data_IF_727376186303
#
_entry.id   IF_727376186303
#
_cell.length_a   1.000
_cell.length_b   1.000
_cell.length_c   1.000
_cell.angle_alpha   90.00
_cell.angle_beta   90.00
_cell.angle_gamma   90.00
#
_symmetry.space_group_name_H-M   'P 1'
#
loop_
_entity.id
_entity.type
_entity.pdbx_description
1 polymer ?
#
# COMPACT_ATOMS: atom_id res chain seq x y z
N UNK A 1 8.57 -15.36 -7.64
CA UNK A 1 7.75 -15.06 -8.79
C UNK A 1 7.14 -14.38 -8.81
N UNK A 2 6.59 -13.68 -10.04
CA UNK A 2 5.89 -11.85 -9.86
C UNK A 2 4.72 -12.22 -9.41
N UNK A 3 4.79 -11.44 -8.14
CA UNK A 3 3.34 -11.12 -7.44
C UNK A 3 2.20 -10.04 -8.51
N UNK A 4 2.48 -9.18 -8.65
CA UNK A 4 1.96 -8.36 -9.99
C UNK A 4 2.61 -8.12 -10.98
N UNK A 5 2.12 -8.13 -12.31
CA UNK A 5 2.60 -7.34 -13.39
C UNK A 5 1.61 -6.89 -13.94
N UNK A 6 2.20 -5.60 -14.35
CA UNK A 6 1.19 -4.55 -15.17
C UNK A 6 1.55 -4.40 -16.63
N UNK A 7 0.35 -4.65 -17.41
CA UNK A 7 0.98 -4.66 -18.88
C UNK A 7 -0.12 -3.65 -19.41
N UNK A 8 0.35 -2.11 -20.10
CA UNK A 8 0.03 -0.70 -20.70
C UNK A 8 -1.27 -0.16 -19.96
N UNK A 9 -1.08 -0.77 -18.32
CA UNK A 9 -2.60 -0.16 -17.86
C UNK A 9 -2.66 1.23 -17.66
N UNK A 10 -3.95 1.26 -17.98
CA UNK A 10 -4.33 3.19 -18.31
C UNK A 10 -5.44 3.40 -18.13
N UNK A 11 -5.38 4.85 -17.68
CA UNK A 11 -6.88 5.44 -17.24
C UNK A 11 -7.29 6.48 -17.57
N UNK A 12 -8.84 6.98 -17.93
CA UNK A 12 -8.67 8.04 -18.83
C UNK A 12 -9.86 8.76 -17.42
N UNK A 13 -9.99 9.52 -17.31
CA UNK A 13 -11.65 10.34 -16.80
C UNK A 13 -11.75 11.66 -17.25
N UNK A 14 -12.74 11.54 -17.86
CA UNK A 14 -13.31 12.62 -19.04
C UNK A 14 -12.09 13.23 -20.06
N UNK A 15 -11.29 14.41 -19.60
CA UNK A 15 -10.38 15.11 -19.95
C UNK A 15 -9.28 15.02 -19.62
N UNK A 16 -8.97 14.15 -18.32
CA UNK A 16 -7.50 13.62 -17.97
C UNK A 16 -7.30 12.26 -17.81
N UNK A 17 -6.30 12.21 -18.18
CA UNK A 17 -5.10 10.80 -17.97
C UNK A 17 -4.72 10.64 -17.22
N UNK A 18 -5.21 10.10 -15.87
CA UNK A 18 -4.84 9.57 -14.56
C UNK A 18 -3.44 8.93 -14.87
N UNK A 19 -3.86 8.01 -15.22
CA UNK A 19 -2.38 7.02 -15.36
C UNK A 19 -2.12 6.66 -17.26
N UNK A 20 -1.15 6.33 -17.49
CA UNK A 20 -0.78 6.53 -19.37
C UNK A 20 0.44 5.51 -19.69
N UNK A 21 -0.31 4.02 -19.90
CA UNK A 21 0.57 3.16 -20.74
C UNK A 21 1.58 2.58 -19.66
N UNK A 22 0.93 2.49 -18.31
CA UNK A 22 2.00 1.84 -17.03
C UNK A 22 2.25 0.21 -17.17
N UNK A 23 3.62 0.38 -17.32
CA UNK A 23 4.56 -1.44 -17.00
C UNK A 23 5.49 -1.60 -16.00
N UNK A 24 5.47 -2.41 -15.28
CA UNK A 24 5.89 -2.63 -13.93
C UNK A 24 5.76 -3.93 -13.69
N UNK A 25 6.11 -4.53 -12.73
CA UNK A 25 6.09 -5.66 -12.49
C UNK A 25 6.56 -5.45 -10.63
N UNK A 26 6.37 -6.46 -9.51
CA UNK A 26 6.28 -6.60 -7.92
C UNK A 26 6.85 -7.74 -8.10
N UNK A 27 7.52 -8.32 -7.16
CA UNK A 27 7.65 -9.79 -6.84
C UNK A 27 7.25 -10.71 -5.03
N UNK A 28 6.77 -11.56 -5.17
CA UNK A 28 6.54 -12.17 -4.24
C UNK A 28 7.23 -11.27 -2.95
N UNK A 29 6.79 -11.23 -1.63
CA UNK A 29 7.27 -10.77 -0.43
C UNK A 29 7.89 -9.28 -0.62
N UNK A 30 7.70 -8.69 -1.59
CA UNK A 30 8.95 -7.31 -1.92
C UNK A 30 8.15 -6.22 -1.05
N UNK A 31 8.49 -5.26 -0.89
CA UNK A 31 7.94 -4.53 0.22
C UNK A 31 8.28 -2.88 -1.47
N UNK A 32 6.89 -2.52 -1.81
CA UNK A 32 7.29 -1.77 -3.18
C UNK A 32 6.48 -0.57 -3.48
N UNK A 33 7.48 0.49 -3.23
CA UNK A 33 6.57 1.97 -3.27
C UNK A 33 6.35 2.53 -4.82
N UNK A 34 5.17 2.64 -4.78
CA UNK A 34 4.73 4.08 -5.93
C UNK A 34 5.11 5.32 -5.37
N UNK A 35 6.15 6.25 -6.02
CA UNK A 35 6.70 7.27 -5.35
C UNK A 35 6.09 8.55 -6.24
N UNK A 36 5.64 9.27 -5.84
CA UNK A 36 5.54 11.20 -6.77
C UNK A 36 4.75 11.90 -5.93
N UNK A 37 4.77 13.03 -6.76
CA UNK A 37 3.90 14.31 -6.08
C UNK A 37 2.26 13.72 -6.18
N UNK A 38 1.99 14.87 -5.62
CA UNK A 38 0.40 14.78 -6.01
C UNK A 38 -0.53 14.56 -6.86
N UNK A 39 -1.40 14.01 -7.69
CA UNK A 39 -1.43 14.11 -8.98
C UNK A 39 -0.96 13.75 -9.84
N UNK A 40 0.19 12.25 -9.61
CA UNK A 40 0.83 11.70 -10.62
C UNK A 40 0.46 10.14 -10.85
N UNK A 41 -0.92 9.85 -10.31
CA UNK A 41 -1.62 8.93 -10.41
C UNK A 41 -1.51 7.41 -9.84
N UNK A 42 -1.10 7.34 -8.77
CA UNK A 42 -0.45 6.73 -7.55
C UNK A 42 -1.85 6.10 -7.25
N UNK A 43 -2.64 6.77 -6.33
CA UNK A 43 -3.70 6.28 -5.92
C UNK A 43 -4.59 5.62 -7.14
N UNK A 44 -4.68 6.07 -8.31
CA UNK A 44 -5.63 5.74 -9.14
C UNK A 44 -5.10 4.36 -10.12
N UNK A 45 -3.84 3.84 -9.42
CA UNK A 45 -3.17 2.77 -9.64
C UNK A 45 -3.65 2.14 -9.07
N UNK A 46 -3.52 2.08 -7.52
CA UNK A 46 -4.12 1.06 -6.29
C UNK A 46 -5.17 0.55 -6.85
N UNK A 47 -6.57 1.05 -6.85
CA UNK A 47 -8.02 1.57 -7.11
C UNK A 47 -8.06 0.70 -8.55
N UNK A 48 -7.02 0.65 -9.13
CA UNK A 48 -7.28 -0.38 -10.57
C UNK A 48 -6.52 -1.51 -10.50
N UNK A 49 -5.45 -1.51 -9.48
CA UNK A 49 -5.11 -3.07 -9.06
C UNK A 49 -5.71 -3.55 -7.73
N UNK A 50 -6.98 -2.98 -7.56
CA UNK A 50 -7.16 -3.33 -6.07
C UNK A 50 -9.37 -3.86 -7.05
N UNK A 51 -9.13 -3.87 -8.20
CA UNK A 51 -10.52 -3.79 -8.77
C UNK A 51 -11.66 -2.72 -8.19
N UNK A 52 -11.31 -1.90 -7.49
CA UNK A 52 -12.14 -0.43 -7.10
C UNK A 52 -12.67 0.77 -8.44
N UNK A 53 -11.59 0.51 -9.56
CA UNK A 53 -12.11 0.67 -10.41
C UNK A 53 -11.56 0.02 -11.86
N UNK A 54 -12.15 0.18 -12.80
CA UNK A 54 -11.40 -0.62 -14.07
C UNK A 54 -10.58 0.09 -15.23
N UNK A 55 -9.83 -0.33 -15.53
CA UNK A 55 -8.93 0.20 -16.00
C UNK A 55 -9.57 0.50 -17.67
N UNK A 56 -9.06 1.92 -18.27
CA UNK A 56 -9.53 2.49 -19.42
C UNK A 56 -9.08 1.46 -20.67
N UNK A 57 -7.87 0.94 -20.63
CA UNK A 57 -6.88 -0.28 -21.16
C UNK A 57 -5.75 -0.54 -20.67
N UNK A 58 -5.49 -1.73 -21.25
CA UNK A 58 -4.52 -2.57 -20.58
C UNK A 58 -4.89 -3.35 -19.46
N UNK A 59 -4.18 -4.16 -18.66
CA UNK A 59 -4.34 -5.23 -17.81
C UNK A 59 -3.38 -5.13 -16.59
N UNK A 60 -3.51 -5.81 -15.46
CA UNK A 60 -3.09 -6.45 -14.68
C UNK A 60 -3.17 -7.69 -14.02
N UNK A 61 -2.04 -8.30 -13.95
CA UNK A 61 -1.77 -9.99 -13.39
C UNK A 61 -1.50 -9.82 -11.70
N UNK A 62 -2.37 -10.04 -11.01
CA UNK A 62 -2.38 -10.31 -9.42
C UNK A 62 -2.18 -11.48 -8.91
N UNK A 63 -0.99 -12.41 -8.83
CA UNK A 63 -0.87 -13.74 -8.66
C UNK A 63 -1.25 -14.59 -9.90
N UNK A 64 -1.35 -14.23 -11.17
CA UNK A 64 -1.90 -14.75 -12.07
C UNK A 64 -3.26 -14.64 -12.79
N UNK A 65 -3.74 -13.97 -11.82
CA UNK A 65 -5.38 -13.37 -11.84
C UNK A 65 -5.53 -11.73 -12.24
N UNK A 66 -6.40 -11.74 -13.83
CA UNK A 66 -6.68 -10.59 -14.23
C UNK A 66 -7.08 -9.64 -13.74
N UNK A 67 -7.29 -8.46 -13.44
CA UNK A 67 -7.88 -7.55 -12.56
C UNK A 67 -9.33 -7.19 -13.48
N UNK A 68 -9.29 -7.42 -14.82
CA UNK A 68 -10.46 -7.41 -15.71
C UNK A 68 -11.42 -8.41 -15.70
N UNK A 69 -11.10 -10.02 -15.63
CA UNK A 69 -11.41 -11.05 -15.84
C UNK A 69 -11.46 -11.86 -14.84
N UNK A 70 -11.17 -11.78 -13.82
CA UNK A 70 -10.79 -12.96 -12.66
C UNK A 70 -11.35 -11.83 -11.35
N UNK A 71 -12.14 -10.67 -11.35
CA UNK A 71 -12.01 -9.90 -10.17
C UNK A 71 -12.39 -10.06 -9.36
N UNK A 72 -13.18 -11.25 -8.65
CA UNK A 72 -13.63 -12.13 -8.01
C UNK A 72 -12.57 -12.35 -6.84
N UNK A 73 -11.70 -13.25 -8.02
CA UNK A 73 -10.41 -14.39 -7.49
C UNK A 73 -9.42 -13.20 -6.64
N UNK A 74 -8.74 -12.29 -7.51
CA UNK A 74 -8.44 -10.84 -6.97
C UNK A 74 -8.66 -10.32 -5.64
N UNK A 75 -9.87 -10.24 -5.86
CA UNK A 75 -10.23 -9.52 -4.73
C UNK A 75 -10.38 -10.10 -3.02
N UNK A 76 -9.95 -11.75 -3.36
CA UNK A 76 -10.05 -12.95 -1.91
C UNK A 76 -8.46 -12.69 -1.71
N UNK A 77 -7.56 -12.24 -2.74
CA UNK A 77 -5.60 -12.10 -2.52
C UNK A 77 -5.27 -11.14 -2.33
N UNK A 78 -6.55 -9.82 -1.79
CA UNK A 78 -5.76 -8.82 -1.88
C UNK A 78 -6.78 -8.07 -0.65
N UNK A 79 -5.79 -7.18 -0.46
CA UNK A 79 -6.37 -6.26 1.08
C UNK A 79 -5.66 -4.56 0.75
N UNK A 80 -6.53 -3.67 1.40
CA UNK A 80 -6.39 -2.18 1.17
C UNK A 80 -6.72 -1.72 2.45
N UNK A 81 -5.15 -0.83 2.59
CA UNK A 81 -5.70 -0.02 4.06
C UNK A 81 -5.49 1.35 2.98
N UNK A 82 -6.87 1.97 3.32
CA UNK A 82 -6.83 3.56 2.46
C UNK A 82 -6.03 4.71 3.68
N UNK A 83 -6.16 5.76 2.39
CA UNK A 83 -5.44 6.71 2.72
C UNK A 83 -6.44 7.52 4.21
N UNK A 84 -7.82 7.48 4.00
CA UNK A 84 -8.55 7.79 5.14
C UNK A 84 -8.68 6.31 5.96
N UNK A 85 -8.27 6.37 7.20
CA UNK A 85 -8.83 5.21 7.79
C UNK A 85 -9.96 4.48 7.91
N UNK A 86 -10.14 3.60 7.19
CA UNK A 86 -12.14 2.89 7.11
C UNK A 86 -12.12 2.34 8.64
N UNK A 87 -12.01 3.16 10.36
CA UNK A 87 -12.50 2.46 11.15
C UNK A 87 -14.15 2.92 11.96
N UNK A 88 -14.61 2.10 12.35
CA UNK A 88 -16.00 2.22 13.03
C UNK A 88 -15.41 2.94 14.66
N UNK A 89 -15.33 4.49 14.22
CA UNK A 89 -15.27 5.23 15.47
C UNK A 89 -15.89 5.09 16.92
N UNK A 90 -17.32 4.30 16.65
CA UNK A 90 -17.93 4.09 17.93
C UNK A 90 -17.71 2.36 18.31
N UNK A 91 -17.15 1.97 17.80
CA UNK A 91 -15.96 0.40 18.16
C UNK A 91 -14.92 0.50 18.96
N UNK A 92 -14.73 -0.16 19.48
CA UNK A 92 -13.33 -0.53 20.02
C UNK A 92 -12.40 -0.82 19.46
N UNK A 93 -11.36 -0.98 19.33
CA UNK A 93 -10.09 -1.91 18.32
C UNK A 93 -10.86 -3.25 18.27
N UNK A 94 -10.43 -4.15 19.75
CA UNK A 94 -11.19 -5.31 19.04
C UNK A 94 -12.16 -5.79 18.97
N UNK A 95 -13.32 -4.72 18.67
CA UNK A 95 -14.90 -4.94 18.17
C UNK A 95 -14.82 -4.31 16.56
N UNK A 96 -13.64 -3.74 16.55
CA UNK A 96 -13.52 -3.14 15.18
C UNK A 96 -12.79 -4.72 14.32
N UNK A 97 -12.14 -5.43 14.86
CA UNK A 97 -11.44 -6.48 14.09
C UNK A 97 -12.08 -7.49 14.34
N UNK A 98 -13.24 -7.66 15.31
CA UNK A 98 -14.12 -8.74 15.31
C UNK A 98 -15.25 -8.31 14.70
N UNK A 99 -15.60 -7.12 14.12
CA UNK A 99 -16.36 -7.01 12.92
C UNK A 99 -15.92 -7.04 11.36
N UNK A 100 -14.47 -7.64 11.30
CA UNK A 100 -14.16 -7.75 9.98
C UNK A 100 -13.71 -9.11 9.99
N UNK A 101 -13.47 -10.07 11.48
CA UNK A 101 -13.82 -11.39 11.62
C UNK A 101 -14.99 -12.25 11.21
N UNK A 102 -15.92 -11.23 11.23
CA UNK A 102 -17.69 -11.98 11.02
C UNK A 102 -17.43 -11.38 9.53
N UNK A 103 -16.91 -10.60 8.95
CA UNK A 103 -17.13 -10.19 7.44
C UNK A 103 -16.74 -11.42 6.83
N UNK A 104 -15.55 -12.08 6.98
CA UNK A 104 -14.61 -12.77 6.90
C UNK A 104 -15.57 -14.14 6.73
N UNK A 105 -16.06 -14.41 7.19
CA UNK A 105 -16.73 -15.56 7.63
C UNK A 105 -15.94 -16.49 9.05
N UNK A 106 -15.25 -16.15 9.64
CA UNK A 106 -14.92 -16.59 10.91
C UNK A 106 -15.40 -16.95 12.06
N UNK A 107 -15.10 -18.03 12.62
CA UNK A 107 -15.75 -18.70 14.15
C UNK A 107 -14.86 -17.80 14.63
N UNK A 108 -15.52 -18.11 16.43
CA UNK A 108 -15.44 -17.51 17.49
C UNK A 108 -13.87 -17.87 17.59
N UNK A 109 -13.57 -19.19 17.09
CA UNK A 109 -12.07 -19.42 18.05
C UNK A 109 -11.05 -18.73 17.03
N UNK A 110 -10.96 -18.80 15.55
CA UNK A 110 -10.27 -18.30 14.90
C UNK A 110 -10.22 -16.93 14.80
N UNK A 111 -11.62 -16.41 15.37
CA UNK A 111 -11.53 -14.78 15.18
C UNK A 111 -10.67 -14.51 16.56
N UNK A 112 -10.81 -15.23 17.75
CA UNK A 112 -10.04 -14.59 19.02
C UNK A 112 -8.67 -14.94 18.89
N UNK A 113 -8.09 -16.03 18.52
CA UNK A 113 -6.58 -15.99 17.34
C UNK A 113 -6.01 -15.18 16.59
N UNK A 114 -6.98 -15.06 15.40
CA UNK A 114 -6.37 -13.55 14.90
C UNK A 114 -6.43 -12.34 15.04
N UNK A 115 -7.66 -11.64 16.16
CA UNK A 115 -7.21 -10.87 17.04
C UNK A 115 -6.00 -10.76 17.76
N UNK A 116 -5.84 -12.03 19.06
CA UNK A 116 -4.61 -12.16 19.90
C UNK A 116 -3.50 -11.95 19.14
N UNK A 117 -3.12 -12.33 17.18
CA UNK A 117 -2.03 -12.02 16.42
C UNK A 117 -1.68 -11.11 16.10
N UNK A 118 -3.06 -10.14 15.83
CA UNK A 118 -2.59 -8.85 14.82
C UNK A 118 -2.53 -7.72 15.81
N UNK A 119 -3.36 -7.98 17.13
CA UNK A 119 -3.40 -6.76 18.20
C UNK A 119 -1.56 -6.74 18.64
N UNK A 120 -0.75 -7.81 19.13
CA UNK A 120 0.52 -8.12 19.33
C UNK A 120 1.12 -7.78 17.98
N UNK A 121 1.09 -7.83 17.10
CA UNK A 121 1.97 -7.58 15.90
C UNK A 121 1.95 -5.88 15.58
N UNK A 122 0.97 -5.07 15.87
CA UNK A 122 0.47 -4.34 15.79
C UNK A 122 0.71 -3.21 16.89
N UNK A 123 1.20 -3.37 18.03
CA UNK A 123 1.34 -3.34 19.41
C UNK A 123 -0.08 -2.37 19.97
N UNK A 124 -1.58 -2.96 19.31
CA UNK A 124 -2.78 -2.36 19.62
C UNK A 124 -3.43 -3.25 21.18
N UNK A 125 -2.28 -3.83 21.59
CA UNK A 125 -2.37 -4.90 23.12
C UNK A 125 -3.20 -3.56 24.17
N UNK A 126 -1.95 -2.82 24.20
CA UNK A 126 -2.72 -1.71 24.88
C UNK A 126 -3.64 -0.41 25.38
N UNK A 127 -4.45 -0.51 23.78
CA UNK A 127 -5.83 0.14 23.67
C UNK A 127 -6.79 -0.88 23.33
N UNK A 128 -6.71 -2.30 23.42
CA UNK A 128 -7.56 -3.11 23.00
C UNK A 128 -8.90 -2.94 22.76
N UNK A 129 -9.68 -2.63 24.29
CA UNK A 129 -10.60 -1.77 24.70
C UNK A 129 -11.11 -0.44 24.82
N UNK A 130 -9.75 0.45 23.96
CA UNK A 130 -10.61 2.13 23.40
C UNK A 130 -11.20 1.93 22.29
N UNK A 131 -12.28 2.82 22.78
CA UNK A 131 -13.25 3.21 21.07
C UNK A 131 -12.22 3.64 19.98
N UNK A 132 -12.23 3.09 18.83
CA UNK A 132 -11.37 4.09 18.04
C UNK A 132 -11.24 5.16 17.58
N UNK A 133 -12.48 5.81 17.89
CA UNK A 133 -12.67 6.98 17.80
C UNK A 133 -11.61 8.29 19.04
N UNK A 134 -11.22 7.38 19.88
CA UNK A 134 -10.66 8.22 20.73
C UNK A 134 -9.03 7.79 20.40
N UNK A 135 -8.63 7.23 20.02
CA UNK A 135 -6.97 6.81 19.17
C UNK A 135 -6.37 8.11 18.65
N UNK A 136 -5.05 8.24 18.82
CA UNK A 136 -4.34 9.31 18.02
C UNK A 136 -4.22 8.55 16.38
N UNK A 137 -4.25 9.47 15.51
CA UNK A 137 -3.85 8.97 14.06
C UNK A 137 -3.31 7.34 13.48
N UNK A 138 -1.87 7.54 14.68
CA UNK A 138 -1.10 6.53 14.50
C UNK A 138 -1.30 4.95 15.13
N UNK A 139 -2.45 5.34 15.96
CA UNK A 139 -3.26 4.21 16.49
C UNK A 139 -4.32 3.52 15.72
N UNK A 140 -5.00 4.73 15.02
CA UNK A 140 -6.20 4.69 14.01
C UNK A 140 -5.59 3.90 12.61
N UNK A 141 -4.25 4.61 12.34
CA UNK A 141 -3.51 3.86 11.40
C UNK A 141 -3.16 2.35 11.48
N UNK A 142 -2.72 1.77 12.60
CA UNK A 142 -1.97 0.47 12.82
C UNK A 142 -3.63 -0.08 12.71
N UNK A 143 -4.57 0.43 13.36
CA UNK A 143 -5.81 -0.84 13.58
C UNK A 143 -6.38 -0.53 11.67
N UNK A 144 -6.38 -0.02 11.06
CA UNK A 144 -6.90 -0.12 9.99
C UNK A 144 -6.04 -1.23 8.81
N UNK A 145 -4.64 -0.87 8.96
CA UNK A 145 -3.81 -1.93 8.73
C UNK A 145 -4.13 -3.62 9.34
N UNK A 146 -4.64 -3.41 10.44
CA UNK A 146 -4.68 -4.93 11.15
C UNK A 146 -6.09 -5.17 10.84
N UNK A 147 -7.40 -4.32 10.59
CA UNK A 147 -8.35 -4.79 9.95
C UNK A 147 -8.23 -4.98 8.34
N UNK A 148 -7.22 -4.69 7.72
CA UNK A 148 -6.63 -5.35 6.34
C UNK A 148 -5.78 -6.72 6.35
N UNK A 149 -5.23 -6.89 7.46
CA UNK A 149 -4.64 -8.13 7.51
C UNK A 149 -5.34 -9.62 8.31
N UNK A 150 -6.60 -9.06 8.63
CA UNK A 150 -7.86 -9.91 8.85
C UNK A 150 -7.82 -11.17 8.08
N UNK A 151 -8.34 -10.92 6.81
CA UNK A 151 -8.60 -11.52 5.35
C UNK A 151 -7.32 -12.54 4.64
N UNK A 152 -6.11 -12.02 5.57
CA UNK A 152 -4.62 -13.17 5.40
C UNK A 152 -3.96 -12.56 4.17
N UNK A 153 -4.24 -11.86 3.67
CA UNK A 153 -3.99 -11.55 2.06
C UNK A 153 -2.61 -11.76 1.34
N UNK A 154 -2.49 -12.15 0.64
CA UNK A 154 -1.51 -12.05 -0.81
C UNK A 154 -0.70 -10.55 -0.72
N UNK A 155 -1.62 -10.17 -0.85
CA UNK A 155 -0.74 -8.32 -1.37
C UNK A 155 -1.68 -7.51 -0.78
N UNK A 156 -0.75 -6.69 0.28
CA UNK A 156 -1.45 -5.62 0.70
C UNK A 156 -0.95 -4.16 0.36
N UNK A 157 -1.99 -3.56 -0.06
CA UNK A 157 -1.89 -1.85 -0.85
C UNK A 157 -1.86 -1.02 0.57
N UNK A 158 -0.91 0.09 0.72
CA UNK A 158 -1.32 0.99 1.78
C UNK A 158 -0.82 2.07 0.88
N UNK A 159 -2.32 2.55 0.53
CA UNK A 159 -2.32 3.92 0.20
C UNK A 159 -1.78 5.23 1.37
N UNK A 160 -0.73 5.12 0.62
CA UNK A 160 0.25 7.16 1.90
C UNK A 160 -0.05 6.36 3.19
N UNK A 161 0.42 5.48 3.72
CA UNK A 161 0.10 5.10 5.05
C UNK A 161 0.18 5.93 6.55
N UNK A 162 1.48 6.77 6.14
CA UNK A 162 2.04 7.90 7.55
C UNK A 162 1.87 9.26 7.02
N UNK A 163 1.02 9.71 6.41
CA UNK A 163 0.49 10.76 6.35
C UNK A 163 -0.39 11.34 7.32
N UNK A 164 0.23 13.01 7.82
CA UNK A 164 0.14 13.13 8.65
C UNK A 164 0.45 12.27 10.49
N UNK A 165 1.19 11.50 10.63
CA UNK A 165 1.56 11.04 11.81
C UNK A 165 2.70 12.04 12.16
N UNK A 166 3.15 12.18 13.31
CA UNK A 166 4.55 12.65 13.68
C UNK A 166 5.18 11.53 13.39
N UNK A 167 6.65 11.81 13.78
CA UNK A 167 8.37 11.18 13.53
C UNK A 167 8.37 10.11 14.25
N UNK A 168 7.74 9.96 15.44
CA UNK A 168 7.68 8.66 16.44
C UNK A 168 6.71 7.49 15.68
N UNK A 169 5.68 8.25 15.86
CA UNK A 169 4.17 7.24 15.21
C UNK A 169 4.84 6.79 13.91
N UNK A 170 5.30 7.32 13.14
CA UNK A 170 6.01 6.99 11.47
C UNK A 170 6.80 5.98 11.72
N UNK A 171 8.01 6.32 12.25
CA UNK A 171 9.00 5.29 12.95
C UNK A 171 8.53 4.18 13.12
N UNK A 172 8.00 4.07 14.02
CA UNK A 172 6.46 2.66 14.49
C UNK A 172 6.34 2.28 13.40
N UNK A 173 5.30 2.94 12.63
CA UNK A 173 4.68 2.01 11.28
C UNK A 173 5.49 1.25 10.72
N UNK A 174 6.70 1.90 10.43
CA UNK A 174 7.88 1.41 9.24
C UNK A 174 8.61 0.48 9.95
N UNK A 175 8.79 -0.01 11.44
CA UNK A 175 9.10 -1.32 11.88
C UNK A 175 7.69 -2.02 12.01
N UNK A 176 6.48 -2.12 12.01
CA UNK A 176 5.44 -2.83 11.82
C UNK A 176 5.69 -3.06 10.00
N UNK A 177 5.54 -2.53 9.24
CA UNK A 177 5.50 -2.87 7.94
C UNK A 177 6.66 -3.82 7.52
N UNK A 178 8.32 -3.19 7.94
CA UNK A 178 8.71 -4.02 7.92
C UNK A 178 9.26 -5.83 8.03
N UNK A 179 8.15 -5.87 9.54
CA UNK A 179 8.07 -7.13 10.31
C UNK A 179 7.27 -7.97 8.96
N UNK A 180 6.61 -7.43 8.07
CA UNK A 180 5.29 -8.05 7.16
C UNK A 180 6.44 -8.50 5.91
N UNK A 181 7.45 -7.83 5.71
CA UNK A 181 8.29 -8.23 4.46
C UNK A 181 8.60 -10.05 4.41
N UNK A 182 8.56 -10.36 3.34
CA UNK A 182 8.50 -11.63 3.08
C UNK A 182 7.55 -12.26 3.56
N UNK A 183 6.34 -12.17 4.39
CA UNK A 183 4.89 -12.54 4.65
C UNK A 183 3.60 -12.22 4.06
N UNK A 184 3.92 -11.37 3.05
CA UNK A 184 3.04 -10.16 2.30
C UNK A 184 3.58 -9.14 1.53
N UNK A 185 2.97 -9.49 0.17
CA UNK A 185 3.67 -8.18 -0.81
C UNK A 185 2.74 -7.40 -0.56
N UNK A 186 4.14 -5.94 -0.71
CA UNK A 186 3.31 -4.50 -0.45
C UNK A 186 3.51 -4.02 -1.10
N UNK A 187 1.99 -3.00 -1.51
CA UNK A 187 2.73 -1.89 -2.45
C UNK A 187 2.23 -0.83 -1.37
N UNK A 188 3.12 0.40 -1.35
CA UNK A 188 2.99 1.52 -0.61
C UNK A 188 2.60 2.86 -1.41
N UNK A 189 1.79 3.90 -1.45
CA UNK A 189 2.07 4.87 -2.55
C UNK A 189 2.55 5.53 -1.39
N UNK A 190 3.42 6.60 -1.69
CA UNK A 190 3.92 8.21 -1.15
C UNK A 190 4.37 8.71 -1.53
N UNK A 191 4.09 10.23 -1.15
CA UNK A 191 5.13 11.59 -1.41
C UNK A 191 6.50 11.88 -0.73
N UNK A 192 6.63 11.08 0.33
CA UNK A 192 8.08 11.00 1.24
C UNK A 192 8.71 10.22 0.79
N UNK A 193 9.82 10.94 0.26
CA UNK A 193 11.44 10.42 -0.15
C UNK A 193 11.55 9.70 0.75
N UNK A 194 11.98 10.04 1.68
CA UNK A 194 12.16 9.41 3.16
C UNK A 194 11.82 8.13 3.66
N UNK A 195 10.31 7.82 3.48
CA UNK A 195 9.48 6.28 3.50
C UNK A 195 10.02 5.58 2.38
N UNK A 196 9.81 6.21 0.76
CA UNK A 196 10.00 5.36 0.03
C UNK A 196 11.31 4.44 0.00
N UNK A 197 12.67 5.06 0.20
CA UNK A 197 13.23 4.79 0.31
C UNK A 197 13.96 3.75 1.87
N UNK A 198 13.72 4.11 2.97
CA UNK A 198 13.68 3.27 3.96
C UNK A 198 12.97 2.02 4.13
N UNK A 199 12.08 1.94 3.44
CA UNK A 199 10.69 1.08 3.54
C UNK A 199 11.01 -0.16 2.26
N UNK A 200 11.43 0.45 0.97
CA UNK A 200 11.26 -0.52 0.10
C UNK A 200 12.57 -0.95 -0.69
N UNK A 201 12.06 -1.94 -1.28
CA UNK A 201 13.08 -2.91 -1.96
C UNK A 201 13.28 -2.26 -3.41
N UNK A 202 12.20 -1.65 -4.08
CA UNK A 202 12.06 -0.65 -5.34
C UNK A 202 11.40 0.16 -5.27
N UNK A 203 11.49 0.82 -5.88
CA UNK A 203 10.26 2.32 -6.06
C UNK A 203 10.16 2.58 -7.50
N UNK A 204 9.14 2.87 -7.68
CA UNK A 204 8.32 3.63 -9.16
C UNK A 204 8.05 4.82 -8.96
N UNK A 205 9.00 5.76 -9.60
CA UNK A 205 8.75 6.97 -9.20
C UNK A 205 7.85 7.40 -10.76
N UNK A 206 6.77 8.01 -10.43
CA UNK A 206 5.51 8.39 -11.32
C UNK A 206 5.61 9.87 -11.20
N UNK A 207 5.08 10.71 -12.23
CA UNK A 207 4.58 11.62 -12.76
C UNK A 207 3.57 12.02 -13.81
N UNK A 208 2.71 12.49 -13.66
CA UNK A 208 1.86 13.01 -14.75
C UNK A 208 1.08 11.65 -15.50
N UNK A 209 0.80 10.51 -14.17
CA UNK A 209 0.39 9.02 -14.77
C UNK A 209 1.68 8.53 -15.22
N UNK A 210 2.60 8.77 -15.53
CA UNK A 210 3.73 8.05 -16.26
C UNK A 210 4.51 7.19 -15.09
N UNK A 211 5.41 6.24 -15.42
CA UNK A 211 6.46 6.06 -14.82
C UNK A 211 7.99 6.32 -15.48
N UNK A 212 8.54 6.78 -14.37
CA UNK A 212 9.83 7.75 -15.33
C UNK A 212 11.04 6.47 -14.99
N UNK A 213 10.85 5.92 -13.72
CA UNK A 213 12.00 4.97 -13.19
C UNK A 213 11.20 3.76 -12.31
N UNK A 214 11.87 2.81 -12.66
CA UNK A 214 11.92 1.51 -11.17
C UNK A 214 13.14 0.80 -11.09
N UNK A 215 13.18 0.98 -9.79
CA UNK A 215 14.78 0.43 -9.43
C UNK A 215 15.08 0.82 -7.63
N UNK A 216 15.96 -0.05 -6.87
CA UNK A 216 16.31 0.24 -5.96
C UNK A 216 16.90 1.72 -5.51
N UNK A 217 16.73 2.03 -3.89
CA UNK A 217 17.56 3.26 -3.82
C UNK A 217 19.07 3.85 -4.54
N UNK A 218 19.20 2.85 -4.48
CA UNK A 218 20.73 3.16 -4.34
C UNK A 218 21.21 3.06 -5.81
N UNK A 219 20.18 2.11 -6.91
CA UNK A 219 20.30 2.66 -8.40
C UNK A 219 19.73 3.97 -8.47
N UNK A 220 18.70 4.38 -8.32
CA UNK A 220 18.11 5.65 -8.71
C UNK A 220 19.34 6.58 -8.14
N UNK A 221 19.83 6.64 -7.05
CA UNK A 221 20.80 7.73 -6.97
C UNK A 221 22.07 7.47 -7.85
N UNK A 222 22.25 6.65 -7.97
CA UNK A 222 23.50 6.49 -9.15
C UNK A 222 23.07 6.90 -10.33
N UNK A 223 21.89 6.76 -10.83
CA UNK A 223 21.37 6.58 -12.18
C UNK A 223 21.28 8.48 -12.05
N UNK A 224 20.87 9.41 -11.17
CA UNK A 224 20.48 10.96 -10.97
C UNK A 224 22.08 11.06 -10.44
N UNK A 225 23.38 10.22 -10.39
CA UNK A 225 24.51 11.05 -10.11
C UNK A 225 24.27 11.93 -8.40
N UNK A 226 23.93 11.63 -7.82
CA UNK A 226 23.66 12.17 -6.14
C UNK A 226 23.43 10.75 -5.35
N UNK A 227 24.43 11.13 -4.13
CA UNK A 227 24.01 10.30 -3.10
C UNK A 227 22.53 10.85 -1.85
N UNK A 228 22.64 11.70 -2.32
CA UNK A 228 20.83 11.85 -1.93
C UNK A 228 19.79 11.54 -2.75
N UNK A 229 18.88 11.30 -1.54
CA UNK A 229 17.79 10.50 -2.46
C UNK A 229 16.51 11.50 -3.11
N UNK A 230 16.73 12.77 -2.27
CA UNK A 230 15.63 14.16 -2.56
C UNK A 230 15.74 14.65 -3.82
N UNK A 231 17.52 14.50 -3.87
CA UNK A 231 18.00 15.52 -4.94
C UNK A 231 18.01 14.50 -6.18
N UNK A 232 17.79 12.88 -6.02
CA UNK A 232 17.90 11.97 -7.00
C UNK A 232 16.56 11.89 -7.77
N UNK A 233 15.08 11.84 -6.49
CA UNK A 233 13.86 12.41 -7.16
C UNK A 233 13.75 13.63 -7.95
N UNK A 234 14.36 14.34 -7.67
CA UNK A 234 14.00 16.11 -7.95
C UNK A 234 14.29 16.09 -9.13
N UNK A 235 16.08 15.45 -9.48
CA UNK A 235 16.28 15.14 -11.25
C UNK A 235 15.96 14.56 -11.97
N UNK A 236 15.55 13.11 -11.39
CA UNK A 236 14.32 12.57 -12.29
C UNK A 236 13.05 12.90 -12.73
N UNK A 237 12.68 13.79 -11.85
CA UNK A 237 11.49 14.40 -11.82
C UNK A 237 11.23 15.53 -12.86
N UNK A 238 12.40 16.27 -12.89
CA UNK A 238 12.10 17.23 -13.67
C UNK A 238 13.61 16.97 -15.18
N UNK A 239 13.44 15.52 -15.62
CA UNK A 239 13.94 15.11 -16.59
C UNK A 239 15.57 15.46 -16.86
N UNK A 240 16.01 15.64 -15.89
CA UNK A 240 17.31 16.18 -15.91
C UNK A 240 18.54 14.94 -15.96
N UNK A 241 17.84 13.54 -15.92
CA UNK A 241 18.70 12.53 -15.46
C UNK A 241 18.25 11.85 -17.41
N UNK A 242 19.30 11.48 -17.80
CA UNK A 242 19.13 10.66 -19.14
C UNK A 242 19.06 9.06 -19.07
#
# INVERSE_FOLDING_TARGET
MNAIEIKGLTKRYKDVTAVDGLNLSVKEGEIFSLLGVNGAGKTTTIKMLSCLTQPTEGDALLLGKSITKDVSDVKRLIAVSPQETAVARGLSVKENLLLMCGVHGFNKEKSEQKISELTKLLGLDTVADKKAGKLSGGWQRRLSIAMALISEPKILFLDEPTLGLDVLARSDLWDIIRSLKGKVTIILTTHYMEEAENLSDRIAIMRDGRLLICETAENIKVKAQTDNFDQAFIRIVKGEVK
#
